data_IF_681106004643
#
_entry.id   IF_681106004643
#
_cell.length_a   1.000
_cell.length_b   1.000
_cell.length_c   1.000
_cell.angle_alpha   90.00
_cell.angle_beta   90.00
_cell.angle_gamma   90.00
#
_symmetry.space_group_name_H-M   'P 1'
#
loop_
_entity.id
_entity.type
_entity.pdbx_description
1 polymer ?
#
# COMPACT_ATOMS: atom_id res chain seq x y z
N UNK A 1 0.35 -9.21 -5.66
CA UNK A 1 -0.73 -10.12 -4.76
C UNK A 1 -0.05 -9.98 -3.87
N UNK A 2 -0.64 -8.52 -2.75
CA UNK A 2 -0.36 -8.65 -1.71
C UNK A 2 -1.34 -9.22 -0.71
N UNK A 3 -0.97 -9.43 0.34
CA UNK A 3 -1.69 -9.90 1.26
C UNK A 3 -1.22 -9.64 2.72
N UNK A 4 -2.02 -10.10 3.94
CA UNK A 4 -1.11 -9.64 5.16
C UNK A 4 -0.02 -10.96 5.32
N UNK A 5 -0.26 -12.27 5.03
CA UNK A 5 0.73 -12.99 5.19
C UNK A 5 2.15 -12.70 4.04
N UNK A 6 2.04 -11.74 3.07
CA UNK A 6 3.07 -11.06 2.58
C UNK A 6 3.59 -10.19 3.37
N UNK A 7 3.56 -9.71 4.30
CA UNK A 7 3.70 -8.46 5.01
C UNK A 7 4.35 -8.92 6.47
N UNK A 8 5.53 -8.89 6.75
CA UNK A 8 6.31 -9.17 8.00
C UNK A 8 6.29 -7.37 9.21
N UNK A 9 6.07 -7.98 10.16
CA UNK A 9 6.05 -7.12 10.77
C UNK A 9 7.25 -6.94 12.12
N UNK A 10 8.22 -6.14 12.31
CA UNK A 10 9.38 -5.77 13.32
C UNK A 10 9.44 -4.79 14.01
N UNK A 11 9.66 -4.60 15.23
CA UNK A 11 9.96 -3.38 15.59
C UNK A 11 9.00 -1.99 15.22
N UNK A 12 7.60 -2.40 15.13
CA UNK A 12 6.55 -1.41 14.66
C UNK A 12 6.62 -1.12 13.06
N UNK A 13 7.64 -1.74 12.69
CA UNK A 13 8.05 -1.43 11.04
C UNK A 13 7.74 -2.76 10.00
N UNK A 14 6.21 -2.36 9.03
CA UNK A 14 6.46 -3.10 8.36
C UNK A 14 7.47 -2.97 6.93
N UNK A 15 7.21 -4.61 6.34
CA UNK A 15 7.70 -4.79 5.34
C UNK A 15 7.47 -6.08 4.41
N UNK A 16 6.75 -5.51 2.99
CA UNK A 16 6.83 -6.37 2.22
C UNK A 16 7.86 -7.24 2.22
N UNK A 17 7.29 -8.67 1.39
CA UNK A 17 8.03 -9.43 0.91
C UNK A 17 7.13 -10.17 -0.19
N UNK A 18 8.19 -10.79 -0.92
CA UNK A 18 8.03 -11.81 -1.85
C UNK A 18 6.72 -10.80 -3.27
N UNK A 19 8.48 -10.28 -3.82
CA UNK A 19 8.04 -9.26 -5.05
C UNK A 19 7.80 -9.80 -6.65
N UNK A 20 8.10 -11.21 -6.53
CA UNK A 20 7.84 -11.84 -8.24
C UNK A 20 7.00 -11.66 -9.15
N UNK A 21 6.09 -11.41 -8.18
CA UNK A 21 4.72 -10.92 -9.04
C UNK A 21 4.36 -9.58 -8.90
N UNK A 22 5.17 -8.35 -8.62
CA UNK A 22 5.39 -7.08 -8.74
C UNK A 22 5.19 -6.55 -10.36
N UNK A 23 4.50 -5.43 -10.53
CA UNK A 23 4.24 -5.07 -12.20
C UNK A 23 4.91 -3.43 -11.59
N UNK A 24 5.65 -2.93 -13.18
CA UNK A 24 5.99 -1.44 -13.13
C UNK A 24 4.53 -0.82 -13.31
N UNK A 25 4.08 0.15 -12.67
CA UNK A 25 2.69 0.82 -12.97
C UNK A 25 2.78 1.43 -14.44
N UNK A 26 4.21 2.02 -14.67
CA UNK A 26 4.27 2.21 -15.72
C UNK A 26 4.19 1.92 -17.45
N UNK A 27 4.05 0.59 -17.20
CA UNK A 27 3.64 -0.90 -18.31
C UNK A 27 2.45 -1.12 -18.16
N UNK A 28 1.97 -1.56 -17.16
CA UNK A 28 0.77 -2.12 -16.54
C UNK A 28 -0.38 -1.38 -16.63
N UNK A 29 -1.48 -1.03 -17.83
CA UNK A 29 -2.61 -0.66 -17.55
C UNK A 29 -3.96 -1.09 -16.56
N UNK A 30 -3.40 -2.49 -15.79
CA UNK A 30 -4.05 -2.68 -14.94
C UNK A 30 -3.53 -2.80 -13.35
N UNK A 31 -2.32 -1.88 -13.49
CA UNK A 31 -1.86 -1.48 -12.18
C UNK A 31 -2.76 -0.91 -10.53
N UNK A 32 -3.69 0.07 -11.18
CA UNK A 32 -4.51 0.80 -10.53
C UNK A 32 -5.34 -0.39 -9.89
N UNK A 33 -6.28 -0.99 -10.74
CA UNK A 33 -6.64 -2.07 -10.03
C UNK A 33 -6.11 -3.33 -9.24
N UNK A 34 -5.21 -3.41 -9.82
CA UNK A 34 -3.85 -4.42 -8.66
C UNK A 34 -4.01 -4.08 -7.32
N UNK A 35 -3.45 -2.78 -7.54
CA UNK A 35 -3.15 -1.67 -6.38
C UNK A 35 -4.88 -1.95 -5.26
N UNK A 36 -5.63 -1.62 -6.20
CA UNK A 36 -7.36 -1.33 -5.47
C UNK A 36 -7.50 -2.44 -4.52
N UNK A 37 -7.18 -4.10 -4.67
CA UNK A 37 -7.62 -5.08 -5.00
C UNK A 37 -6.58 -5.30 -3.86
N UNK A 38 -5.50 -5.24 -3.61
CA UNK A 38 -3.97 -5.42 -2.92
C UNK A 38 -4.27 -4.53 -1.62
N UNK A 39 -4.55 -3.22 -2.18
CA UNK A 39 -5.23 -2.09 -0.52
C UNK A 39 -6.56 -2.79 -0.09
N UNK A 40 -7.50 -3.08 -0.24
CA UNK A 40 -8.38 -3.75 0.19
C UNK A 40 -8.46 -5.23 0.53
N UNK A 41 -7.36 -6.37 0.47
CA UNK A 41 -7.16 -7.29 1.19
C UNK A 41 -6.32 -6.81 2.46
N UNK A 42 -5.41 -6.24 2.20
CA UNK A 42 -4.64 -5.46 3.38
C UNK A 42 -5.92 -5.31 5.18
N UNK A 43 -6.80 -4.29 4.34
CA UNK A 43 -7.82 -3.61 4.78
C UNK A 43 -8.79 -4.61 5.44
N UNK A 44 -9.26 -5.57 4.55
CA UNK A 44 -10.42 -6.64 5.35
C UNK A 44 -9.27 -7.68 6.64
N UNK A 45 -8.50 -7.63 6.07
CA UNK A 45 -7.43 -8.70 7.04
C UNK A 45 -7.76 -7.39 8.96
N UNK A 46 -6.85 -6.26 8.64
CA UNK A 46 -6.67 -5.80 10.05
C UNK A 46 -8.50 -5.52 10.10
N UNK A 47 -9.29 -5.48 9.63
CA UNK A 47 -11.01 -5.30 9.70
C UNK A 47 -11.39 -6.52 10.82
N UNK A 48 -10.80 -7.81 10.43
CA UNK A 48 -11.14 -8.60 11.74
C UNK A 48 -11.21 -8.65 13.00
N UNK A 49 -9.63 -7.40 13.02
CA UNK A 49 -9.00 -6.92 14.74
C UNK A 49 -9.66 -5.87 14.99
N UNK A 50 -10.50 -5.54 14.08
CA UNK A 50 -11.38 -4.03 14.84
C UNK A 50 -11.11 -2.52 14.11
N UNK A 51 -9.81 -2.76 13.02
CA UNK A 51 -9.46 -1.46 12.50
C UNK A 51 -10.63 -0.77 11.38
N UNK A 52 -10.96 0.03 11.38
CA UNK A 52 -11.80 1.15 10.81
C UNK A 52 -10.89 1.33 9.41
N UNK A 53 -10.71 1.30 8.53
CA UNK A 53 -10.36 1.81 6.94
C UNK A 53 -11.19 2.33 5.81
N UNK A 54 -10.72 3.02 4.59
CA UNK A 54 -11.53 3.27 3.44
C UNK A 54 -10.74 2.44 2.52
N UNK A 55 -10.46 1.51 2.28
CA UNK A 55 -9.67 0.76 1.17
C UNK A 55 -9.53 1.13 -0.22
N UNK A 56 -10.65 1.96 -0.66
CA UNK A 56 -11.23 2.49 -1.94
C UNK A 56 -10.40 4.05 -1.99
N UNK A 57 -10.40 4.83 -0.80
CA UNK A 57 -10.03 6.14 -0.75
C UNK A 57 -8.64 5.83 -0.46
N UNK A 58 -7.89 5.15 0.50
CA UNK A 58 -6.41 4.89 0.52
C UNK A 58 -5.65 4.04 -0.65
N UNK A 59 -6.87 3.47 -1.75
CA UNK A 59 -5.90 3.05 -2.93
C UNK A 59 -5.81 4.09 -3.90
N UNK A 60 -6.85 4.99 -4.05
CA UNK A 60 -7.08 6.32 -4.70
C UNK A 60 -6.13 7.24 -4.79
N UNK A 61 -5.85 7.41 -2.97
CA UNK A 61 -5.05 8.16 -2.63
C UNK A 61 -3.62 7.84 -3.17
N UNK A 62 -3.31 6.98 -2.86
CA UNK A 62 -1.83 6.35 -2.97
C UNK A 62 -1.62 6.21 -5.17
N UNK A 63 -2.44 6.01 -5.83
CA UNK A 63 -2.46 6.00 -6.81
C UNK A 63 -2.52 7.65 -7.65
N UNK A 64 -3.27 8.66 -6.80
CA UNK A 64 -3.22 9.66 -7.03
C UNK A 64 -1.44 10.60 -6.91
N UNK A 65 -0.74 10.16 -5.63
CA UNK A 65 0.39 10.74 -5.10
C UNK A 65 1.28 10.04 -5.54
N UNK A 66 1.37 8.78 -6.37
CA UNK A 66 2.15 8.17 -7.37
C UNK A 66 1.89 8.62 -8.67
N UNK A 67 1.32 9.32 -9.53
CA UNK A 67 0.99 9.46 -10.23
C UNK A 67 1.61 10.95 -10.63
N UNK A 68 1.21 11.93 -9.49
CA UNK A 68 1.70 13.33 -9.21
C UNK A 68 3.39 13.41 -9.02
N UNK A 69 3.95 11.90 -8.72
CA UNK A 69 5.40 11.70 -7.92
C UNK A 69 5.20 12.27 -6.38
N UNK A 70 4.60 12.21 -5.75
CA UNK A 70 4.22 13.07 -4.53
C UNK A 70 4.11 11.45 -3.68
N UNK A 71 4.40 10.64 -3.77
CA UNK A 71 5.07 9.34 -2.87
C UNK A 71 6.60 10.10 -1.99
N UNK A 72 6.20 10.24 -0.87
CA UNK A 72 7.20 10.59 0.16
C UNK A 72 7.78 9.08 0.73
N UNK A 73 8.85 8.71 0.96
CA UNK A 73 9.47 7.56 1.45
C UNK A 73 9.14 8.18 2.99
N UNK A 74 8.96 6.43 3.47
CA UNK A 74 9.18 6.36 4.80
C UNK A 74 10.38 7.21 5.56
N UNK A 75 11.54 7.00 5.66
CA UNK A 75 12.80 7.48 5.66
C UNK A 75 12.59 8.93 5.85
N UNK A 76 11.91 9.76 5.01
CA UNK A 76 11.65 11.01 4.79
C UNK A 76 10.74 11.84 5.44
N UNK A 77 9.53 11.04 5.97
CA UNK A 77 8.47 11.13 6.77
C UNK A 77 8.44 11.82 7.58
N UNK A 78 10.10 11.73 8.36
CA UNK A 78 10.78 12.21 9.80
C UNK A 78 10.63 13.55 10.04
N UNK A 79 10.36 14.48 9.01
CA UNK A 79 11.05 15.95 8.67
C UNK A 79 9.80 16.67 8.47
N UNK A 80 8.65 16.37 8.56
CA UNK A 80 6.88 17.48 8.17
C UNK A 80 5.88 16.92 9.27
N UNK A 81 6.86 17.40 10.58
CA UNK A 81 5.92 18.03 11.69
C UNK A 81 6.25 19.40 11.74
N UNK A 82 5.65 20.29 11.54
CA UNK A 82 5.99 21.89 11.14
C UNK A 82 4.53 22.28 11.85
#
# INVERSE_FOLDING_TARGET
>A
DLSAYNVLVWEGRATIIDLPQAVDPRKNRHAPALLERDVQRICDHFARFGVRSAPAELAGDLWTSWQFADLVPEELRTGIEM
#
